data_IF_671440402452
#
_entry.id   IF_671440402452
#
_cell.length_a   1.000
_cell.length_b   1.000
_cell.length_c   1.000
_cell.angle_alpha   90.00
_cell.angle_beta   90.00
_cell.angle_gamma   90.00
#
_symmetry.space_group_name_H-M   'P 1'
#
loop_
_entity.id
_entity.type
_entity.pdbx_description
1 polymer ?
#
# COMPACT_ATOMS: atom_id res chain seq x y z
N UNK A 1 -9.04 -9.57 7.71
CA UNK A 1 -9.44 -9.71 6.12
C UNK A 1 -8.05 -9.68 5.69
N UNK A 2 -7.52 -10.85 4.62
CA UNK A 2 -6.12 -10.48 4.48
C UNK A 2 -5.97 -9.13 3.34
N UNK A 3 -4.62 -7.81 3.67
CA UNK A 3 -4.96 -7.25 2.83
C UNK A 3 -4.78 -7.14 1.79
N UNK A 4 -3.96 -8.25 1.04
CA UNK A 4 -3.75 -8.69 -0.38
C UNK A 4 -5.16 -8.83 -1.07
N UNK A 5 -6.72 -8.83 -0.68
CA UNK A 5 -7.28 -9.35 -1.07
C UNK A 5 -8.20 -8.38 -2.10
N UNK A 6 -8.05 -6.96 -1.11
CA UNK A 6 -8.26 -5.31 -1.27
C UNK A 6 -7.84 -5.09 -2.50
N UNK A 7 -6.16 -5.88 -2.92
CA UNK A 7 -5.44 -4.83 -4.17
C UNK A 7 -6.04 -5.85 -5.47
N UNK A 8 -6.63 -6.99 -5.02
CA UNK A 8 -7.71 -7.65 -6.40
C UNK A 8 -8.59 -6.76 -7.20
N UNK A 9 -8.85 -5.62 -7.21
CA UNK A 9 -9.29 -5.10 -7.61
C UNK A 9 -8.69 -4.01 -8.63
N UNK A 10 -9.45 -3.04 -9.92
CA UNK A 10 -9.10 -1.78 -10.46
C UNK A 10 -9.00 -0.65 -9.44
N UNK A 11 -7.88 0.07 -9.30
CA UNK A 11 -7.56 1.53 -7.94
C UNK A 11 -7.10 2.11 -9.18
N UNK A 12 -7.43 3.31 -8.65
CA UNK A 12 -6.76 4.63 -9.00
C UNK A 12 -5.39 4.69 -8.34
N UNK A 13 -4.32 4.74 -8.94
CA UNK A 13 -3.35 4.90 -8.46
C UNK A 13 -2.45 6.31 -8.63
N UNK A 14 -1.48 6.67 -8.21
CA UNK A 14 -1.16 8.29 -8.16
C UNK A 14 -0.34 9.09 -9.71
N UNK A 15 -0.45 7.79 -10.53
CA UNK A 15 -0.03 8.15 -12.18
C UNK A 15 -0.98 8.08 -12.60
N UNK A 16 -2.43 8.52 -11.93
CA UNK A 16 -3.69 8.76 -12.74
C UNK A 16 -4.57 7.51 -13.48
N UNK A 17 -4.22 6.61 -13.44
CA UNK A 17 -4.41 5.21 -14.17
C UNK A 17 -4.99 4.14 -13.34
N UNK A 18 -5.67 3.53 -13.97
CA UNK A 18 -7.25 3.08 -12.93
C UNK A 18 -5.80 1.52 -13.15
N UNK A 19 -5.38 0.49 -12.29
CA UNK A 19 -4.44 -0.36 -12.85
C UNK A 19 -4.84 -1.59 -11.37
N UNK A 20 -4.95 -2.62 -11.85
CA UNK A 20 -4.67 -3.91 -10.86
C UNK A 20 -3.28 -3.73 -10.19
N UNK A 21 -3.12 -3.83 -9.04
CA UNK A 21 -1.80 -3.64 -8.67
C UNK A 21 -1.55 -5.11 -8.22
N UNK A 22 -0.19 -5.47 -8.04
CA UNK A 22 0.42 -7.00 -8.60
C UNK A 22 1.17 -6.54 -6.41
N UNK A 23 0.65 -7.76 -6.44
CA UNK A 23 1.11 -7.78 -4.25
C UNK A 23 2.23 -8.36 -4.58
N UNK A 24 3.37 -8.18 -3.90
CA UNK A 24 4.92 -9.11 -3.57
C UNK A 24 4.61 -8.62 -1.93
N UNK A 25 4.57 -10.50 -0.97
CA UNK A 25 4.59 -10.65 -0.22
C UNK A 25 5.46 -10.09 0.69
N UNK A 26 6.91 -10.23 0.59
CA UNK A 26 8.16 -10.29 0.83
C UNK A 26 8.86 -9.68 0.19
N UNK A 27 9.12 -8.11 0.83
CA UNK A 27 10.17 -7.52 -0.25
C UNK A 27 11.03 -7.15 1.41
N UNK A 28 12.10 -7.34 1.31
CA UNK A 28 13.55 -6.74 2.17
C UNK A 28 14.14 -5.51 2.22
N UNK A 29 13.91 -4.82 3.15
CA UNK A 29 14.14 -3.23 2.78
C UNK A 29 15.56 -3.40 4.13
N UNK A 30 15.59 -2.14 4.35
CA UNK A 30 16.86 -2.00 5.68
C UNK A 30 15.98 -2.18 7.35
N UNK A 31 14.98 -1.79 7.14
CA UNK A 31 14.08 -2.05 8.31
C UNK A 31 13.25 -3.45 8.48
N UNK A 32 13.73 -4.12 7.86
CA UNK A 32 13.15 -5.65 7.56
C UNK A 32 11.80 -5.91 6.02
N UNK A 33 11.35 -7.26 6.68
CA UNK A 33 10.58 -7.04 5.39
C UNK A 33 8.90 -6.69 5.46
N UNK A 34 8.49 -6.47 3.84
CA UNK A 34 7.17 -6.01 4.05
C UNK A 34 6.29 -6.53 2.93
N UNK A 35 5.19 -6.40 3.22
CA UNK A 35 3.80 -6.51 2.10
C UNK A 35 3.69 -5.00 1.18
N UNK A 36 4.53 -5.30 -0.16
CA UNK A 36 4.35 -4.23 -1.01
C UNK A 36 3.15 -4.38 -2.21
N UNK A 37 2.37 -3.24 -2.42
CA UNK A 37 1.76 -3.43 -4.15
C UNK A 37 2.52 -2.53 -5.05
N UNK A 38 2.72 -3.55 -6.38
CA UNK A 38 3.01 -2.61 -7.34
C UNK A 38 2.69 -2.08 -8.51
N UNK A 39 2.54 -0.66 -8.75
CA UNK A 39 1.45 0.07 -9.46
C UNK A 39 2.40 -0.89 -11.18
N UNK A 40 1.34 -1.80 -11.97
CA UNK A 40 2.20 -2.11 -13.56
C UNK A 40 2.42 -0.74 -14.60
N UNK A 41 2.40 0.50 -13.87
CA UNK A 41 2.21 1.37 -15.35
C UNK A 41 2.97 2.33 -14.69
N UNK A 42 3.51 3.24 -13.36
CA UNK A 42 4.43 3.71 -13.48
C UNK A 42 5.74 2.50 -12.09
N UNK A 43 5.17 1.70 -11.79
CA UNK A 43 6.19 1.12 -11.37
C UNK A 43 6.70 1.66 -9.75
N UNK A 44 5.71 2.29 -8.79
CA UNK A 44 5.76 2.88 -7.74
C UNK A 44 5.44 1.28 -7.11
N UNK A 45 6.06 1.56 -5.77
CA UNK A 45 5.45 0.09 -4.55
C UNK A 45 5.15 1.24 -3.34
N UNK A 46 4.23 0.93 -2.95
CA UNK A 46 3.70 0.82 -2.18
C UNK A 46 3.66 0.22 -0.79
N UNK A 47 3.95 0.53 0.34
CA UNK A 47 3.69 -0.70 1.85
C UNK A 47 1.98 -1.02 2.29
N UNK A 48 1.74 -1.56 2.61
CA UNK A 48 0.35 -2.57 3.16
C UNK A 48 0.83 -3.33 3.85
N UNK A 49 1.58 -3.16 4.59
CA UNK A 49 1.30 -3.48 6.14
C UNK A 49 1.44 -2.66 7.34
N UNK A 50 2.89 -2.05 6.83
CA UNK A 50 2.99 -0.66 8.07
C UNK A 50 3.57 0.66 7.30
N UNK A 51 4.03 1.59 7.47
CA UNK A 51 4.60 2.49 6.96
C UNK A 51 6.19 2.18 6.64
N UNK A 52 6.59 2.25 5.62
CA UNK A 52 8.38 2.21 5.16
C UNK A 52 8.58 3.56 4.64
N UNK A 53 9.71 4.06 5.69
CA UNK A 53 10.77 5.58 4.50
C UNK A 53 10.83 5.09 2.84
N UNK A 54 11.25 3.41 2.64
CA UNK A 54 11.73 2.62 1.62
C UNK A 54 10.45 2.93 0.33
N UNK A 55 9.18 2.93 0.96
CA UNK A 55 8.07 2.73 -0.41
C UNK A 55 7.04 3.62 0.31
N UNK A 56 6.20 4.33 -0.94
CA UNK A 56 5.20 5.13 -0.93
C UNK A 56 4.46 4.48 0.21
N UNK A 57 3.40 5.55 0.92
CA UNK A 57 2.57 5.82 1.69
C UNK A 57 1.48 4.87 1.12
N UNK A 58 0.67 4.07 1.46
CA UNK A 58 -0.71 3.62 1.45
C UNK A 58 -2.11 4.80 1.13
N UNK A 59 -1.45 5.58 1.96
CA UNK A 59 -2.49 6.91 2.23
C UNK A 59 -2.56 7.62 0.94
N UNK A 60 -1.61 7.59 0.44
CA UNK A 60 -2.11 8.46 -1.43
C UNK A 60 -3.47 7.74 -2.07
N UNK A 61 -3.10 6.23 -2.06
CA UNK A 61 -4.15 5.51 -3.03
C UNK A 61 -5.14 5.63 -1.84
N UNK A 62 -5.40 5.83 -0.58
CA UNK A 62 -6.71 5.95 0.00
C UNK A 62 -7.17 7.36 -0.34
N UNK A 63 -6.37 8.60 -0.90
CA UNK A 63 -7.04 9.72 -0.92
C UNK A 63 -8.04 9.59 -2.54
N UNK A 64 -7.44 8.72 -3.28
CA UNK A 64 -7.91 8.92 -4.60
C UNK A 64 -9.12 7.05 -4.36
N UNK A 65 -9.32 6.14 -3.61
CA UNK A 65 -9.95 5.40 -3.72
C UNK A 65 -10.39 5.43 -1.68
N UNK A 66 -11.63 6.21 -1.79
CA UNK A 66 -12.15 6.38 -0.01
C UNK A 66 -12.46 5.02 0.62
N UNK A 67 -13.57 4.01 -0.45
CA UNK A 67 -14.05 2.78 -0.01
C UNK A 67 -12.95 2.12 0.06
N UNK A 68 -11.57 1.85 0.03
CA UNK A 68 -11.09 0.79 0.00
C UNK A 68 -10.61 0.20 1.60
N UNK A 69 -10.33 1.35 2.38
CA UNK A 69 -10.46 0.68 3.96
C UNK A 69 -11.32 1.27 4.92
N UNK A 70 -11.75 0.62 5.70
CA UNK A 70 -12.12 1.76 6.68
C UNK A 70 -11.54 2.44 7.74
N UNK A 71 -11.71 3.43 8.34
CA UNK A 71 -11.42 4.39 9.07
C UNK A 71 -10.63 3.75 10.45
N UNK A 72 -10.64 2.66 11.18
CA UNK A 72 -10.15 1.88 11.83
C UNK A 72 -8.89 1.52 11.28
N UNK A 73 -8.89 1.09 9.82
CA UNK A 73 -7.93 0.24 9.06
C UNK A 73 -6.89 1.14 9.24
N UNK A 74 -7.05 2.26 8.24
CA UNK A 74 -5.99 3.55 8.49
C UNK A 74 -5.48 4.07 9.53
N UNK A 75 -5.88 3.90 10.85
CA UNK A 75 -4.86 4.40 11.82
C UNK A 75 -4.53 3.05 12.09
N UNK A 76 -4.89 2.02 12.34
CA UNK A 76 -4.20 0.74 12.45
C UNK A 76 -2.38 1.09 11.69
N UNK A 77 -2.62 1.40 10.53
CA UNK A 77 -1.87 1.69 9.39
C UNK A 77 -0.79 2.87 10.00
N UNK A 78 -1.62 3.72 10.56
CA UNK A 78 -0.44 5.13 10.88
C UNK A 78 0.26 4.75 12.11
N UNK A 79 0.07 3.77 13.10
CA UNK A 79 0.44 3.56 14.17
C UNK A 79 1.51 2.62 14.36
N UNK A 80 1.33 1.53 12.87
CA UNK A 80 3.07 0.61 13.13
C UNK A 80 3.51 1.30 12.19
N UNK A 81 4.09 2.66 12.67
CA UNK A 81 5.22 3.20 11.55
C UNK A 81 6.48 2.78 12.81
N UNK A 82 7.63 2.47 11.86
CA UNK A 82 8.79 2.27 12.51
C UNK A 82 9.55 3.64 13.45
N UNK A 83 9.68 3.45 14.63
CA UNK A 83 10.39 4.87 14.93
C UNK A 83 11.51 5.19 14.14
N UNK A 84 11.65 6.53 13.85
CA UNK A 84 13.29 6.86 13.30
C UNK A 84 14.26 6.78 14.08
#
# INVERSE_FOLDING_TARGET
>A
MNNVDKFQKKLLCVCQNMVLFEVIPEIECDWGTHIVIQCPKCEELFSIDKQCPAFQTIELLLKQNTELFSNEEQLSYSTDCHSC
#
